data_IF_223371924154
#
_entry.id   IF_223371924154
#
_cell.length_a   1.000
_cell.length_b   1.000
_cell.length_c   1.000
_cell.angle_alpha   90.00
_cell.angle_beta   90.00
_cell.angle_gamma   90.00
#
_symmetry.space_group_name_H-M   'P 1'
#
loop_
_entity.id
_entity.type
_entity.pdbx_description
1 polymer ?
#
# COMPACT_ATOMS: atom_id res chain seq x y z
N UNK A 1 -13.28 3.09 31.87
CA UNK A 1 -12.16 3.27 30.69
C UNK A 1 -12.27 1.83 30.18
N UNK A 2 -12.55 1.66 28.98
CA UNK A 2 -12.14 0.48 28.14
C UNK A 2 -10.66 0.24 28.17
N UNK A 3 -10.44 -1.08 27.32
CA UNK A 3 -8.61 -1.44 27.55
C UNK A 3 -8.24 -0.80 26.55
N UNK A 4 -9.11 -0.57 24.92
CA UNK A 4 -8.81 0.06 23.56
C UNK A 4 -8.20 1.45 24.53
N UNK A 5 -9.31 2.01 24.86
CA UNK A 5 -8.88 3.84 25.77
C UNK A 5 -8.25 4.15 26.57
N UNK A 6 -7.23 3.42 27.05
CA UNK A 6 -6.57 2.77 28.33
C UNK A 6 -4.80 3.07 27.38
N UNK A 7 -4.95 2.20 26.52
CA UNK A 7 -4.01 1.98 25.90
C UNK A 7 -3.55 2.94 24.61
N UNK A 8 -5.05 3.54 24.12
CA UNK A 8 -4.78 4.39 23.08
C UNK A 8 -4.18 5.99 23.98
N UNK A 9 -4.69 6.27 25.27
CA UNK A 9 -4.42 7.69 25.95
C UNK A 9 -2.67 7.04 26.41
N UNK A 10 -2.54 6.23 26.78
CA UNK A 10 -0.78 5.50 26.98
C UNK A 10 0.32 6.16 25.56
N UNK A 11 -0.57 5.54 24.58
CA UNK A 11 0.19 6.05 23.11
C UNK A 11 0.80 7.69 23.05
N UNK A 12 -0.88 8.47 23.17
CA UNK A 12 -0.56 9.58 23.29
C UNK A 12 0.29 10.24 24.31
N UNK A 13 0.22 9.84 25.25
CA UNK A 13 1.14 10.46 26.26
C UNK A 13 2.77 10.29 25.97
N UNK A 14 2.96 8.86 25.99
CA UNK A 14 4.29 8.54 25.68
C UNK A 14 4.89 8.87 24.08
N UNK A 15 4.08 9.16 22.95
CA UNK A 15 4.44 10.12 21.45
C UNK A 15 4.02 11.24 21.82
N UNK A 16 4.23 12.25 22.16
CA UNK A 16 3.86 13.46 22.19
C UNK A 16 4.33 14.03 20.73
N UNK A 17 3.27 14.76 20.00
CA UNK A 17 3.90 15.67 18.65
C UNK A 17 3.86 14.70 17.72
N UNK A 18 3.33 13.07 17.34
CA UNK A 18 3.23 12.22 16.71
C UNK A 18 1.46 11.71 16.05
N UNK A 19 0.84 13.17 15.68
CA UNK A 19 0.05 12.87 15.43
C UNK A 19 -1.28 11.86 14.30
N UNK A 20 -0.22 11.52 13.29
CA UNK A 20 -0.65 10.85 12.43
C UNK A 20 -0.52 9.33 13.36
N UNK A 21 0.28 9.14 14.10
CA UNK A 21 0.73 8.01 14.81
C UNK A 21 -0.52 7.60 15.27
N UNK A 22 -0.74 8.54 16.23
CA UNK A 22 -2.19 8.77 17.28
C UNK A 22 -3.29 8.49 16.29
N UNK A 23 -3.33 8.98 15.22
CA UNK A 23 -5.09 8.40 14.56
C UNK A 23 -4.62 7.42 13.68
N UNK A 24 -3.52 6.62 13.50
CA UNK A 24 -3.60 5.01 12.68
C UNK A 24 -4.41 4.18 13.96
N UNK A 25 -3.59 4.44 15.41
CA UNK A 25 -3.89 3.97 16.26
C UNK A 25 -5.08 3.84 16.45
N UNK A 26 -5.69 4.92 17.01
CA UNK A 26 -7.47 5.24 17.55
C UNK A 26 -7.89 4.12 16.44
N UNK A 27 -8.12 4.59 15.49
CA UNK A 27 -8.54 4.07 13.91
C UNK A 27 -8.54 2.05 13.75
N UNK A 28 -7.59 1.62 14.74
CA UNK A 28 -7.53 0.18 14.20
C UNK A 28 -7.88 0.09 16.07
N UNK A 29 -7.56 0.51 16.77
CA UNK A 29 -8.35 0.52 17.86
C UNK A 29 -9.47 0.05 18.02
N UNK A 30 -10.12 1.30 17.63
CA UNK A 30 -11.77 1.48 17.23
C UNK A 30 -12.49 -0.04 16.73
N UNK A 31 -11.80 -0.03 15.49
CA UNK A 31 -12.47 -1.18 14.48
C UNK A 31 -12.24 -2.60 15.63
N UNK A 32 -11.16 -2.67 15.97
CA UNK A 32 -11.27 -3.80 16.90
C UNK A 32 -11.56 -4.46 18.31
N UNK A 33 -12.42 -3.46 18.48
CA UNK A 33 -13.06 -3.14 19.90
C UNK A 33 -14.14 -4.24 20.05
N UNK A 34 -14.39 -4.88 19.12
CA UNK A 34 -15.20 -6.09 19.26
C UNK A 34 -14.60 -7.53 19.57
N UNK A 35 -13.45 -7.37 18.57
CA UNK A 35 -12.89 -9.07 18.98
C UNK A 35 -12.02 -8.57 20.64
N UNK A 36 -11.12 -7.30 20.91
CA UNK A 36 -11.07 -6.97 21.81
C UNK A 36 -11.12 -7.23 23.56
N UNK A 37 -13.15 -7.04 23.20
CA UNK A 37 -13.57 -6.83 24.37
C UNK A 37 -13.88 -8.92 24.55
N UNK A 38 -14.27 -9.39 23.63
CA UNK A 38 -14.38 -10.94 23.81
C UNK A 38 -13.08 -11.49 24.37
N UNK A 39 -12.48 -10.97 24.61
CA UNK A 39 -10.66 -11.67 24.63
C UNK A 39 -9.89 -10.73 25.93
N UNK A 40 -10.77 -9.60 26.37
CA UNK A 40 -9.58 -8.33 27.07
C UNK A 40 -9.06 -9.20 28.47
N UNK A 41 -9.33 -10.08 28.75
CA UNK A 41 -8.64 -10.63 30.31
C UNK A 41 -7.25 -11.29 30.01
N UNK A 42 -7.52 -11.76 28.55
CA UNK A 42 -6.00 -12.58 28.13
C UNK A 42 -5.76 -11.87 27.42
N UNK A 43 -5.58 -10.57 27.16
CA UNK A 43 -5.22 -9.68 25.99
C UNK A 43 -4.29 -8.61 27.00
N UNK A 44 -5.40 -8.32 27.87
CA UNK A 44 -4.76 -7.58 29.35
C UNK A 44 -3.42 -8.34 30.19
N UNK A 45 -3.34 -9.74 30.09
CA UNK A 45 -2.62 -10.89 31.07
C UNK A 45 -1.46 -10.67 30.60
N UNK A 46 -1.82 -10.51 28.98
CA UNK A 46 -0.35 -10.81 28.37
C UNK A 46 0.09 -9.54 27.53
N UNK A 47 -0.71 -8.47 27.92
CA UNK A 47 -0.05 -7.43 27.27
C UNK A 47 -0.31 -7.01 25.24
N UNK A 48 -1.13 -7.67 25.09
CA UNK A 48 -0.94 -7.70 23.78
C UNK A 48 -0.91 -6.38 23.13
N UNK A 49 -2.06 -5.53 23.51
CA UNK A 49 -2.00 -4.36 22.51
C UNK A 49 -1.03 -3.07 23.02
N UNK A 50 -0.29 -3.20 24.49
CA UNK A 50 0.40 -2.20 24.59
C UNK A 50 1.98 -2.59 23.98
N UNK A 51 2.15 -4.20 23.18
CA UNK A 51 2.85 -4.77 22.55
C UNK A 51 3.09 -4.85 21.20
N UNK A 52 1.50 -4.43 21.03
CA UNK A 52 1.22 -4.55 19.49
C UNK A 52 1.30 -2.84 18.56
N UNK A 53 1.41 -2.22 20.29
CA UNK A 53 1.27 -0.60 19.27
C UNK A 53 2.90 0.45 20.07
N UNK A 54 3.89 -0.80 20.00
CA UNK A 54 5.07 -0.09 20.37
C UNK A 54 5.69 -0.51 19.17
N UNK A 55 6.26 0.01 18.71
CA UNK A 55 7.82 -0.72 17.55
C UNK A 55 8.91 -1.64 18.13
N UNK A 56 9.14 -2.64 17.89
CA UNK A 56 10.31 -3.27 18.33
C UNK A 56 11.75 -2.47 18.37
N UNK A 57 11.84 -1.78 17.42
CA UNK A 57 13.06 -1.09 17.54
C UNK A 57 12.41 0.20 16.14
N UNK A 58 13.11 1.08 16.86
CA UNK A 58 13.76 2.20 15.96
C UNK A 58 14.80 2.86 16.17
N UNK A 59 15.46 2.82 14.64
CA UNK A 59 16.85 3.22 13.86
C UNK A 59 16.86 4.50 13.35
N UNK A 60 17.56 5.40 14.13
CA UNK A 60 17.91 7.15 13.24
C UNK A 60 18.99 6.96 13.48
N UNK A 61 19.61 7.73 12.12
CA UNK A 61 21.06 7.89 11.52
C UNK A 61 21.66 9.23 10.37
N UNK A 62 22.56 9.83 10.81
CA UNK A 62 22.56 10.70 9.99
C UNK A 62 23.38 9.93 8.52
N UNK A 63 22.91 10.56 7.75
CA UNK A 63 23.40 10.34 6.16
C UNK A 63 23.94 11.53 5.78
N UNK A 64 25.41 11.95 5.66
CA UNK A 64 26.10 13.08 4.77
C UNK A 64 26.35 12.70 3.97
N UNK A 65 26.40 13.37 2.41
CA UNK A 65 26.33 13.27 0.84
C UNK A 65 27.24 14.34 0.59
N UNK A 66 27.70 14.48 -0.72
CA UNK A 66 27.92 15.62 -1.68
C UNK A 66 27.16 15.62 -2.77
N UNK A 67 27.03 16.71 -2.38
CA UNK A 67 26.27 17.23 -3.97
C UNK A 67 27.15 17.63 -5.15
N UNK A 68 26.39 17.63 -6.32
CA UNK A 68 27.15 18.14 -7.55
C UNK A 68 28.17 19.60 -7.72
N UNK A 69 27.61 20.08 -6.57
CA UNK A 69 28.76 21.92 -6.39
C UNK A 69 29.91 21.21 -5.42
N UNK A 70 30.02 19.74 -4.85
CA UNK A 70 31.25 19.46 -3.99
C UNK A 70 30.82 20.23 -2.28
N UNK A 71 29.43 20.65 -2.13
CA UNK A 71 28.90 20.97 -1.13
C UNK A 71 28.50 19.70 -0.01
N UNK A 72 29.09 19.38 0.86
CA UNK A 72 28.32 18.45 2.07
C UNK A 72 26.96 18.69 2.10
N UNK A 73 26.10 17.80 2.21
CA UNK A 73 24.85 18.05 2.66
C UNK A 73 24.29 16.83 3.79
N UNK A 74 23.56 17.02 4.61
CA UNK A 74 23.31 16.18 6.02
C UNK A 74 21.67 15.81 6.16
N UNK A 75 21.35 14.98 5.40
CA UNK A 75 20.17 14.11 5.72
C UNK A 75 19.85 13.08 6.82
N UNK A 76 18.60 13.03 7.45
CA UNK A 76 18.62 12.42 8.04
C UNK A 76 17.78 11.19 7.97
N UNK A 77 18.27 9.80 8.38
CA UNK A 77 17.83 8.20 7.94
C UNK A 77 16.99 7.58 8.78
N UNK A 78 15.98 6.93 8.78
CA UNK A 78 15.30 6.10 10.02
C UNK A 78 15.14 4.78 9.64
N UNK A 79 14.68 3.62 10.40
CA UNK A 79 13.99 2.35 10.16
C UNK A 79 13.37 2.30 11.33
N UNK A 80 12.27 1.95 10.58
CA UNK A 80 11.31 1.51 12.30
C UNK A 80 11.17 -0.13 11.69
N UNK A 81 11.70 -0.75 12.49
CA UNK A 81 10.79 -2.29 12.99
C UNK A 81 10.07 -2.50 13.64
N UNK A 82 8.87 -2.73 13.03
CA UNK A 82 7.36 -2.69 13.86
C UNK A 82 7.02 -3.61 14.73
N UNK A 83 7.22 -4.39 13.72
CA UNK A 83 6.33 -6.00 14.59
C UNK A 83 7.09 -7.01 13.65
N UNK A 84 7.76 -8.12 14.18
CA UNK A 84 8.28 -9.51 13.49
C UNK A 84 7.44 -10.54 13.84
N UNK A 85 6.28 -11.08 14.51
CA UNK A 85 6.12 -11.91 14.68
C UNK A 85 5.75 -12.86 13.91
N UNK A 86 4.89 -12.30 12.75
CA UNK A 86 4.69 -13.28 11.43
C UNK A 86 5.85 -13.17 10.74
N UNK A 87 7.15 -12.78 10.83
CA UNK A 87 8.09 -12.73 10.01
C UNK A 87 9.16 -11.73 9.44
N UNK A 88 10.35 -11.69 9.13
CA UNK A 88 11.22 -10.27 8.74
C UNK A 88 10.72 -9.41 8.50
N UNK A 89 11.21 -8.43 9.30
CA UNK A 89 10.85 -6.85 8.81
C UNK A 89 10.55 -6.13 7.41
N UNK A 90 9.29 -6.02 7.02
CA UNK A 90 8.97 -5.42 5.46
C UNK A 90 8.40 -4.46 5.37
N UNK A 91 8.58 -3.69 4.35
CA UNK A 91 8.40 -2.12 4.30
C UNK A 91 9.10 -1.11 3.32
N UNK A 92 7.99 -0.28 2.50
CA UNK A 92 9.06 0.46 1.90
C UNK A 92 10.02 1.77 2.28
N UNK A 93 10.98 2.19 1.70
CA UNK A 93 11.48 3.19 2.50
C UNK A 93 11.03 4.71 1.58
N UNK A 94 11.23 5.54 2.20
CA UNK A 94 10.19 6.94 1.62
C UNK A 94 11.23 7.90 1.56
N UNK A 95 11.51 8.81 0.37
CA UNK A 95 12.66 9.57 0.25
C UNK A 95 11.81 11.23 0.42
N UNK A 96 11.25 11.74 0.86
CA UNK A 96 10.76 13.05 0.72
C UNK A 96 10.65 13.82 1.89
N UNK A 97 10.77 15.43 2.13
CA UNK A 97 11.30 16.75 2.94
C UNK A 97 10.08 15.89 4.00
N UNK A 98 8.83 15.94 3.82
CA UNK A 98 7.68 15.80 5.38
C UNK A 98 8.49 14.47 6.18
N UNK A 99 9.50 13.29 5.46
CA UNK A 99 9.85 12.54 6.54
C UNK A 99 9.86 12.68 7.86
N UNK A 100 9.16 11.98 9.00
CA UNK A 100 10.05 12.18 10.23
C UNK A 100 9.80 10.62 11.16
N UNK A 101 10.20 10.68 12.04
CA UNK A 101 9.70 9.58 13.00
C UNK A 101 8.24 8.97 12.88
N UNK A 102 7.55 9.72 13.47
CA UNK A 102 6.30 9.72 13.71
C UNK A 102 5.23 9.00 12.68
N UNK A 103 5.66 9.92 11.12
CA UNK A 103 5.14 9.65 9.79
C UNK A 103 5.69 7.90 9.21
N UNK A 104 6.89 7.40 10.07
CA UNK A 104 7.28 6.26 9.99
C UNK A 104 6.78 5.14 10.51
N UNK A 105 6.43 5.22 12.03
CA UNK A 105 6.04 5.05 12.82
C UNK A 105 4.27 4.51 12.69
N UNK A 106 3.47 5.50 11.79
CA UNK A 106 2.74 5.50 11.57
C UNK A 106 2.19 4.03 10.96
N UNK A 107 3.17 4.47 9.50
CA UNK A 107 3.09 3.76 8.04
C UNK A 107 4.12 2.48 8.48
N UNK A 108 5.08 1.79 9.43
CA UNK A 108 4.93 1.19 10.09
C UNK A 108 4.12 0.13 10.77
N UNK A 109 3.38 1.07 11.69
CA UNK A 109 2.18 0.25 12.12
C UNK A 109 0.97 -0.35 11.57
N UNK A 110 0.73 0.54 10.22
CA UNK A 110 -0.67 -0.04 9.21
C UNK A 110 0.00 -1.44 8.62
N UNK A 111 1.68 -1.23 8.23
CA UNK A 111 2.26 -2.23 7.26
C UNK A 111 2.27 -3.71 8.24
N UNK A 112 2.11 -3.26 9.33
CA UNK A 112 2.02 -4.73 10.21
C UNK A 112 0.88 -5.62 9.50
N UNK A 113 -0.64 -4.85 9.48
CA UNK A 113 -1.72 -5.53 9.36
C UNK A 113 -1.78 -5.79 7.74
N UNK A 114 -1.32 -4.76 7.07
CA UNK A 114 -1.28 -5.22 5.67
C UNK A 114 -0.58 -6.36 4.98
N UNK A 115 0.72 -6.53 5.70
CA UNK A 115 1.93 -7.70 5.14
C UNK A 115 0.67 -9.23 6.08
N UNK A 116 0.26 -8.73 6.90
CA UNK A 116 -0.54 -9.94 7.65
C UNK A 116 -1.35 -10.51 6.95
N UNK A 117 -2.40 -10.23 6.19
CA UNK A 117 -3.74 -10.21 5.71
C UNK A 117 -2.81 -10.98 3.87
N UNK A 118 -1.94 -10.86 3.86
CA UNK A 118 -0.84 -11.82 2.39
C UNK A 118 -1.05 -13.15 2.57
N UNK A 119 -0.89 -13.55 4.15
CA UNK A 119 -0.74 -14.85 4.39
C UNK A 119 0.76 -15.63 4.55
N UNK A 120 1.75 -14.86 4.20
CA UNK A 120 3.02 -14.76 3.82
C UNK A 120 3.80 -14.15 4.94
N UNK A 121 4.85 -14.79 5.24
CA UNK A 121 5.69 -14.46 6.27
C UNK A 121 6.81 -13.51 6.35
N UNK A 122 5.84 -12.36 6.47
CA UNK A 122 6.66 -11.14 6.44
C UNK A 122 6.22 -10.30 7.47
N UNK A 123 6.76 -9.86 8.35
CA UNK A 123 6.28 -8.69 9.14
C UNK A 123 6.15 -7.05 8.71
N UNK A 124 6.02 -6.28 9.75
CA UNK A 124 6.08 -5.08 9.59
C UNK A 124 7.43 -3.89 9.40
N UNK A 125 7.42 -3.25 8.64
CA UNK A 125 8.76 -2.39 9.20
C UNK A 125 8.47 -1.09 7.57
N UNK A 126 8.82 0.53 8.39
CA UNK A 126 9.12 1.16 7.20
C UNK A 126 10.49 1.81 7.64
N UNK A 127 10.97 2.91 6.56
CA UNK A 127 11.72 3.26 6.85
C UNK A 127 12.10 4.85 5.67
N UNK A 128 13.36 5.18 6.21
CA UNK A 128 13.21 6.49 4.52
C UNK A 128 14.10 7.39 5.05
N UNK A 129 14.07 8.59 4.91
CA UNK A 129 14.87 9.71 4.75
C UNK A 129 14.07 11.11 4.87
N UNK A 130 14.62 12.13 5.44
CA UNK A 130 13.69 13.46 4.71
C UNK A 130 14.70 14.25 3.36
N UNK A 131 15.32 13.52 2.66
CA UNK A 131 16.10 13.44 1.44
C UNK A 131 15.17 13.60 0.12
N UNK A 132 15.09 15.11 -0.29
CA UNK A 132 14.14 14.94 -1.86
C UNK A 132 14.76 14.58 -2.88
N UNK A 133 14.60 13.42 -3.52
CA UNK A 133 14.85 12.84 -4.93
C UNK A 133 14.88 14.31 -6.13
N UNK A 134 13.74 14.91 -5.81
CA UNK A 134 13.18 15.89 -6.76
C UNK A 134 14.36 16.87 -7.34
N UNK A 135 14.62 16.65 -8.55
CA UNK A 135 15.82 17.77 -9.41
C UNK A 135 17.21 17.33 -9.03
N UNK A 136 17.33 16.39 -7.98
CA UNK A 136 18.74 15.76 -8.06
C UNK A 136 19.24 15.21 -8.96
N UNK A 137 20.43 15.12 -9.36
CA UNK A 137 21.27 14.25 -10.56
C UNK A 137 21.24 12.93 -9.88
N UNK A 138 21.36 12.18 -10.86
CA UNK A 138 21.79 10.77 -10.73
C UNK A 138 22.73 9.94 -9.51
N UNK A 139 23.61 11.37 -10.06
CA UNK A 139 24.92 11.16 -9.55
C UNK A 139 25.18 11.27 -7.31
N UNK A 140 24.19 12.48 -7.96
CA UNK A 140 23.80 13.24 -6.56
C UNK A 140 22.56 12.36 -5.83
N UNK A 141 21.49 11.40 -6.40
CA UNK A 141 21.14 10.53 -5.99
C UNK A 141 21.71 9.18 -5.69
N UNK A 142 22.97 8.65 -6.42
CA UNK A 142 23.43 7.73 -6.03
C UNK A 142 24.67 7.61 -4.72
N UNK A 143 25.02 9.13 -4.62
CA UNK A 143 26.25 9.20 -3.43
C UNK A 143 24.90 9.31 -2.20
N UNK A 144 23.64 9.70 -2.36
CA UNK A 144 22.93 9.65 -1.30
C UNK A 144 22.41 8.59 -0.51
N UNK A 145 22.27 7.41 -1.82
CA UNK A 145 21.19 5.97 -1.38
C UNK A 145 22.77 5.23 -0.56
N UNK A 146 23.75 5.54 -1.08
CA UNK A 146 25.24 4.74 -0.78
C UNK A 146 25.63 5.23 0.61
N UNK A 147 25.28 6.27 0.87
CA UNK A 147 25.70 6.50 2.37
C UNK A 147 24.57 6.26 3.10
N UNK A 148 23.55 6.02 2.64
CA UNK A 148 22.41 5.97 3.40
C UNK A 148 22.13 4.33 4.02
N UNK A 149 22.45 3.66 2.80
CA UNK A 149 23.13 2.26 2.62
C UNK A 149 24.06 1.47 3.94
N UNK A 150 25.34 2.76 3.60
CA UNK A 150 26.01 1.83 4.79
C UNK A 150 25.83 2.47 6.20
N UNK A 151 25.03 2.90 6.81
CA UNK A 151 23.81 3.04 8.10
C UNK A 151 23.59 1.82 8.18
N UNK A 152 22.32 1.75 7.41
CA UNK A 152 21.60 0.64 6.67
C UNK A 152 21.54 -0.55 7.03
N UNK A 153 22.68 -1.23 6.62
CA UNK A 153 22.92 -2.35 5.98
C UNK A 153 23.66 -3.36 7.87
N UNK A 154 23.83 -2.48 8.30
CA UNK A 154 23.69 -3.38 9.90
C UNK A 154 22.80 -3.10 10.64
N UNK A 155 21.19 -3.42 9.67
CA UNK A 155 20.43 -3.94 10.18
C UNK A 155 19.21 -4.50 9.75
N UNK A 156 19.81 -4.74 8.28
CA UNK A 156 18.80 -5.30 7.43
C UNK A 156 19.43 -6.48 6.76
N UNK A 157 19.16 -7.17 6.08
CA UNK A 157 19.54 -8.60 5.97
C UNK A 157 17.90 -9.32 5.17
N UNK A 158 18.29 -10.51 4.32
CA UNK A 158 17.30 -11.23 3.62
C UNK A 158 15.94 -12.16 4.63
N UNK A 159 16.49 -12.19 6.02
CA UNK A 159 16.10 -12.95 7.18
C UNK A 159 15.20 -11.87 8.55
N UNK A 160 16.02 -11.06 8.05
CA UNK A 160 15.92 -10.66 9.23
C UNK A 160 15.02 -8.79 8.76
N UNK A 161 15.16 -8.21 7.81
CA UNK A 161 14.22 -6.90 7.63
C UNK A 161 14.82 -6.76 5.99
N UNK A 162 13.69 -6.86 5.34
CA UNK A 162 13.79 -6.58 3.59
C UNK A 162 13.03 -5.24 3.22
N UNK A 163 14.09 -4.18 2.94
CA UNK A 163 12.89 -2.77 2.53
C UNK A 163 12.38 -3.01 1.41
N UNK A 164 12.09 -2.12 0.78
CA UNK A 164 11.67 -1.87 -0.68
C UNK A 164 11.26 -0.11 -1.29
N UNK A 165 10.59 -0.16 -2.35
CA UNK A 165 10.41 0.96 -2.86
C UNK A 165 8.82 1.94 -1.93
N UNK A 166 9.35 3.48 -2.01
CA UNK A 166 7.96 3.69 -1.48
C UNK A 166 7.79 5.21 -2.33
N UNK A 167 7.41 6.20 -2.11
CA UNK A 167 7.47 7.57 -2.62
C UNK A 167 8.83 8.12 -2.26
N UNK A 168 9.77 8.35 -3.60
CA UNK A 168 10.87 8.95 -3.80
C UNK A 168 11.62 7.90 -4.24
N UNK A 169 11.53 6.18 -4.12
CA UNK A 169 12.45 5.45 -4.00
C UNK A 169 11.91 4.28 -5.14
N UNK A 170 12.59 4.66 -6.41
CA UNK A 170 11.71 3.82 -7.39
C UNK A 170 13.04 2.48 -7.94
N UNK A 171 12.89 1.95 -9.05
CA UNK A 171 13.81 0.82 -9.38
C UNK A 171 15.26 1.40 -9.02
N UNK A 172 15.80 2.84 -9.73
CA UNK A 172 17.19 3.31 -9.68
C UNK A 172 17.95 3.91 -8.21
N UNK A 173 16.82 3.85 -7.55
CA UNK A 173 16.81 4.05 -6.35
C UNK A 173 17.85 3.03 -5.06
N UNK A 174 16.36 1.60 -5.63
CA UNK A 174 16.84 0.50 -5.24
C UNK A 174 18.37 0.07 -6.18
N UNK A 175 18.60 -0.28 -7.33
CA UNK A 175 19.64 -0.56 -7.54
C UNK A 175 21.04 0.39 -6.89
N UNK A 176 20.87 1.44 -6.34
CA UNK A 176 21.91 1.78 -5.86
C UNK A 176 22.33 1.60 -4.08
N UNK A 177 21.18 1.37 -3.83
CA UNK A 177 20.48 0.87 -2.22
C UNK A 177 21.59 -0.08 -2.03
N UNK A 178 20.97 -1.14 -3.32
CA UNK A 178 21.04 -3.07 -3.40
C UNK A 178 22.68 -3.05 -3.90
N UNK A 179 23.54 -2.20 -4.73
CA UNK A 179 25.30 -2.21 -5.17
C UNK A 179 25.44 -1.67 -3.60
N UNK A 180 25.78 -1.30 -2.98
CA UNK A 180 26.40 -0.47 -2.06
C UNK A 180 25.79 -1.45 -0.82
N UNK A 181 25.09 -2.20 -0.79
CA UNK A 181 24.49 -3.40 0.25
C UNK A 181 25.72 -4.13 0.44
N UNK A 182 25.58 -5.10 -1.31
CA UNK A 182 26.04 -6.01 -2.01
C UNK A 182 27.88 -5.74 -1.56
N UNK A 183 28.80 -4.66 -1.60
CA UNK A 183 29.68 -3.79 -1.90
C UNK A 183 30.27 -4.22 -0.21
N UNK A 184 29.28 -3.63 0.65
CA UNK A 184 29.27 -3.55 2.39
C UNK A 184 29.61 -4.95 2.69
N UNK A 185 28.65 -5.81 2.10
CA UNK A 185 28.54 -6.86 3.16
C UNK A 185 28.94 -8.42 2.20
N UNK A 186 29.49 -8.32 1.16
CA UNK A 186 30.19 -9.26 0.58
C UNK A 186 29.07 -10.63 0.36
N UNK A 187 27.87 -10.13 0.20
CA UNK A 187 26.93 -10.94 -0.20
C UNK A 187 25.77 -10.55 -1.15
N UNK A 188 25.32 -11.81 -2.05
CA UNK A 188 24.39 -11.56 -2.75
C UNK A 188 23.55 -12.70 -2.52
N UNK A 189 22.25 -11.69 -1.57
CA UNK A 189 21.07 -12.20 -0.91
C UNK A 189 19.20 -11.67 -1.43
N UNK A 190 18.78 -12.22 -1.05
CA UNK A 190 17.25 -11.64 -0.97
C UNK A 190 17.07 -10.14 -0.50
N UNK A 191 17.97 -9.05 -0.38
CA UNK A 191 17.70 -8.11 0.71
C UNK A 191 17.15 -7.28 -0.19
N UNK A 192 16.01 -6.34 0.30
CA UNK A 192 15.61 -5.42 -0.69
C UNK A 192 14.53 -5.88 -1.63
N UNK A 193 13.64 -5.35 -2.03
CA UNK A 193 12.34 -5.70 -2.95
C UNK A 193 12.24 -4.66 -3.98
N UNK A 194 11.65 -5.09 -5.34
CA UNK A 194 11.63 -4.01 -6.15
C UNK A 194 12.69 -3.50 -6.77
N UNK A 195 13.59 -4.45 -7.08
CA UNK A 195 14.96 -4.88 -8.06
C UNK A 195 14.80 -4.89 -9.45
N UNK A 196 15.32 -4.74 -10.25
CA UNK A 196 15.65 -4.98 -11.95
C UNK A 196 16.13 -6.36 -12.11
N UNK A 197 15.37 -6.88 -12.97
CA UNK A 197 15.04 -8.27 -13.68
C UNK A 197 16.55 -8.68 -13.95
N UNK A 198 17.71 -8.07 -14.29
CA UNK A 198 19.02 -8.39 -14.19
C UNK A 198 19.63 -8.56 -12.76
N UNK A 199 19.56 -8.47 -11.72
CA UNK A 199 19.36 -8.73 -10.44
C UNK A 199 18.64 -9.13 -9.06
N UNK A 200 17.77 -9.64 -9.95
CA UNK A 200 16.85 -10.49 -8.74
C UNK A 200 15.28 -10.24 -8.39
N UNK A 201 15.28 -9.29 -9.42
CA UNK A 201 13.74 -8.58 -9.71
C UNK A 201 12.50 -9.99 -10.09
N UNK A 202 11.53 -9.81 -9.72
CA UNK A 202 10.45 -10.34 -9.99
C UNK A 202 9.73 -9.75 -11.18
N UNK A 203 9.43 -10.40 -12.47
CA UNK A 203 8.02 -9.92 -13.34
C UNK A 203 6.95 -9.82 -12.12
N UNK A 204 5.72 -9.53 -13.06
CA UNK A 204 4.19 -8.90 -12.28
C UNK A 204 4.62 -7.81 -11.22
N UNK A 205 5.77 -7.64 -10.58
CA UNK A 205 5.99 -6.12 -9.78
C UNK A 205 5.40 -5.00 -9.97
N UNK A 206 5.36 -4.61 -11.21
CA UNK A 206 5.00 -3.08 -11.90
C UNK A 206 3.63 -3.15 -11.62
N UNK A 207 2.98 -4.46 -11.80
CA UNK A 207 1.28 -4.63 -12.34
C UNK A 207 1.01 -4.74 -11.31
N UNK A 208 1.43 -5.60 -10.05
CA UNK A 208 0.81 -6.17 -8.88
C UNK A 208 -0.45 -5.71 -7.83
N UNK A 209 0.44 -4.14 -7.88
CA UNK A 209 -0.94 -3.42 -7.04
C UNK A 209 -2.62 -3.41 -7.76
N UNK A 210 -1.95 -2.71 -9.31
CA UNK A 210 -3.23 -2.64 -10.11
C UNK A 210 -4.38 -4.19 -10.32
N UNK A 211 -3.84 -4.77 -10.54
CA UNK A 211 -3.65 -6.36 -10.91
C UNK A 211 -4.45 -6.99 -9.63
N UNK A 212 -3.66 -6.56 -8.68
CA UNK A 212 -4.75 -6.89 -7.09
C UNK A 212 -5.87 -5.84 -6.58
N UNK A 213 -6.10 -5.33 -6.75
CA UNK A 213 -7.23 -4.41 -6.85
C UNK A 213 -8.37 -4.97 -7.62
N UNK A 214 -8.34 -5.11 -8.61
CA UNK A 214 -8.73 -5.96 -9.64
C UNK A 214 -9.58 -7.38 -9.49
N UNK A 215 -8.51 -7.89 -8.87
CA UNK A 215 -8.49 -9.50 -8.63
C UNK A 215 -9.37 -9.38 -7.24
N UNK A 216 -9.50 -8.58 -6.09
CA UNK A 216 -10.38 -7.87 -4.87
C UNK A 216 -11.98 -7.92 -5.52
N UNK A 217 -11.83 -6.82 -6.28
CA UNK A 217 -12.92 -6.12 -6.95
C UNK A 217 -13.76 -7.34 -7.69
N UNK A 218 -13.28 -8.68 -8.31
CA UNK A 218 -13.81 -10.04 -8.94
C UNK A 218 -14.50 -10.80 -7.59
N UNK A 219 -13.45 -10.79 -6.83
CA UNK A 219 -13.86 -11.83 -5.87
C UNK A 219 -15.05 -11.03 -4.65
N UNK A 220 -15.38 -9.48 -4.62
CA UNK A 220 -16.60 -9.10 -4.07
C UNK A 220 -17.66 -9.45 -4.95
N UNK A 221 -17.39 -8.69 -5.97
CA UNK A 221 -18.29 -9.24 -7.00
C UNK A 221 -19.30 -10.70 -7.26
N UNK A 222 -18.29 -11.62 -7.12
CA UNK A 222 -18.86 -12.79 -6.75
C UNK A 222 -19.41 -13.69 -5.63
N UNK A 223 -18.99 -12.74 -4.57
CA UNK A 223 -19.73 -13.14 -3.55
C UNK A 223 -20.78 -12.37 -3.60
N UNK A 224 -20.95 -11.44 -4.13
CA UNK A 224 -22.72 -10.97 -4.32
C UNK A 224 -23.09 -11.46 -5.59
N UNK A 225 -22.99 -12.53 -6.12
CA UNK A 225 -23.78 -13.02 -6.85
C UNK A 225 -23.27 -12.20 -8.56
N UNK A 226 -22.45 -11.33 -8.52
CA UNK A 226 -22.37 -10.36 -9.76
C UNK A 226 -20.84 -10.52 -10.46
N UNK A 227 -20.81 -9.81 -11.60
CA UNK A 227 -19.87 -10.16 -12.32
C UNK A 227 -19.17 -8.47 -12.35
N UNK A 228 -17.81 -8.65 -12.83
CA UNK A 228 -16.80 -7.45 -13.08
C UNK A 228 -16.96 -7.19 -15.09
N UNK A 229 -17.61 -8.20 -15.78
CA UNK A 229 -17.79 -8.03 -17.35
C UNK A 229 -18.90 -7.64 -17.39
N UNK A 230 -18.81 -7.02 -17.85
CA UNK A 230 -19.80 -5.45 -18.79
C UNK A 230 -20.33 -4.33 -17.92
N UNK A 231 -19.76 -3.98 -16.73
CA UNK A 231 -19.50 -2.91 -15.61
C UNK A 231 -18.83 -1.65 -15.80
N UNK A 232 -19.16 -0.62 -15.86
CA UNK A 232 -18.90 0.68 -16.12
C UNK A 232 -17.99 1.19 -14.90
N UNK A 233 -16.81 1.56 -15.36
CA UNK A 233 -15.54 1.80 -14.06
C UNK A 233 -14.93 2.97 -14.33
N UNK A 234 -14.96 3.68 -13.10
CA UNK A 234 -14.02 5.06 -13.18
C UNK A 234 -13.10 4.56 -12.80
N UNK A 235 -11.61 4.49 -12.84
CA UNK A 235 -10.15 5.06 -12.34
C UNK A 235 -9.50 6.25 -11.90
N UNK A 236 -9.04 6.33 -10.58
CA UNK A 236 -8.66 7.70 -10.31
C UNK A 236 -7.14 7.47 -10.29
N UNK A 237 -6.18 8.86 -10.58
CA UNK A 237 -4.93 8.92 -11.00
C UNK A 237 -5.00 7.99 -13.01
N UNK A 238 -3.41 8.09 -12.98
CA UNK A 238 -3.24 7.64 -14.34
C UNK A 238 -1.56 7.15 -14.01
N UNK A 239 -1.07 7.06 -12.91
CA UNK A 239 -0.12 6.34 -12.55
C UNK A 239 0.09 5.07 -12.25
N UNK A 240 1.09 4.26 -12.13
CA UNK A 240 1.07 2.27 -11.51
C UNK A 240 -0.35 2.05 -11.65
N UNK A 241 -0.49 1.95 -10.58
CA UNK A 241 -1.67 1.56 -9.89
C UNK A 241 -2.94 1.71 -11.25
N UNK A 242 -3.01 3.05 -11.34
CA UNK A 242 -4.31 2.82 -12.01
C UNK A 242 -4.59 2.37 -13.06
N UNK A 243 -3.05 2.67 -14.45
CA UNK A 243 -2.84 2.03 -15.55
C UNK A 243 -3.12 0.68 -15.25
N UNK A 244 -2.51 -0.12 -14.46
CA UNK A 244 -2.52 -1.43 -14.22
C UNK A 244 -3.74 -2.33 -13.71
N UNK A 245 -4.51 -1.19 -13.16
CA UNK A 245 -5.98 -1.51 -13.02
C UNK A 245 -7.13 -1.40 -13.92
N UNK A 246 -6.97 -0.56 -15.18
CA UNK A 246 -7.70 -0.35 -16.13
C UNK A 246 -7.15 -1.67 -17.23
N UNK A 247 -6.12 -2.05 -17.04
CA UNK A 247 -5.65 -3.14 -17.76
C UNK A 247 -6.33 -4.19 -17.58
N UNK A 248 -6.42 -4.88 -16.32
CA UNK A 248 -6.56 -5.96 -16.08
C UNK A 248 -8.07 -5.79 -16.25
N UNK A 249 -8.97 -4.91 -15.11
CA UNK A 249 -10.17 -4.34 -15.75
C UNK A 249 -10.73 -4.55 -17.05
N UNK A 250 -10.06 -4.12 -17.98
CA UNK A 250 -11.16 -4.25 -19.38
C UNK A 250 -10.23 -5.57 -19.65
N UNK A 251 -9.19 -6.95 -19.35
CA UNK A 251 -9.14 -7.99 -19.43
C UNK A 251 -10.35 -8.97 -18.82
N UNK A 252 -10.37 -7.96 -18.19
CA UNK A 252 -11.91 -8.94 -17.61
C UNK A 252 -13.16 -9.08 -18.31
N UNK A 253 -13.27 -7.99 -18.94
CA UNK A 253 -14.44 -7.29 -19.44
C UNK A 253 -15.25 -6.32 -19.73
N UNK A 254 -14.55 -5.82 -18.46
CA UNK A 254 -15.26 -4.28 -17.84
C UNK A 254 -14.62 -3.11 -18.61
N UNK A 255 -15.87 -1.87 -18.79
CA UNK A 255 -15.65 -0.66 -19.99
C UNK A 255 -14.86 0.32 -18.45
N UNK A 256 -13.47 0.28 -18.36
CA UNK A 256 -13.45 1.85 -17.59
C UNK A 256 -13.38 3.01 -18.85
N UNK A 257 -13.98 3.98 -18.05
CA UNK A 257 -14.67 5.08 -19.30
C UNK A 257 -13.56 6.65 -18.35
N UNK A 258 -13.18 6.59 -17.30
CA UNK A 258 -12.33 7.79 -16.99
C UNK A 258 -11.18 7.38 -16.43
N UNK A 259 -10.31 8.61 -16.40
CA UNK A 259 -8.92 8.36 -15.61
C UNK A 259 -8.58 9.99 -15.15
N UNK A 260 -8.00 10.16 -13.92
CA UNK A 260 -7.43 11.73 -13.74
C UNK A 260 -5.61 11.99 -13.19
N UNK A 261 -5.67 12.68 -13.65
CA UNK A 261 -4.49 13.68 -12.86
C UNK A 261 -4.47 14.55 -12.05
N UNK A 262 -3.66 15.19 -11.41
CA UNK A 262 -3.84 16.32 -10.77
C UNK A 262 -4.33 17.68 -11.19
N UNK A 263 -4.41 17.79 -12.80
CA UNK A 263 -4.96 18.61 -13.39
C UNK A 263 -6.09 18.25 -13.51
N UNK A 264 -7.31 17.27 -13.65
CA UNK A 264 -8.15 17.46 -14.69
C UNK A 264 -8.20 15.89 -14.70
N UNK A 265 -9.43 15.38 -15.31
CA UNK A 265 -10.00 14.15 -15.75
C UNK A 265 -10.27 14.15 -17.35
N UNK A 266 -10.60 12.78 -17.92
CA UNK A 266 -10.73 12.39 -19.47
C UNK A 266 -11.78 11.46 -19.34
N UNK A 267 -13.00 11.60 -19.64
CA UNK A 267 -13.57 10.53 -19.84
C UNK A 267 -13.91 10.26 -21.30
N UNK A 268 -13.95 9.09 -21.75
CA UNK A 268 -14.21 8.37 -23.17
C UNK A 268 -15.41 7.20 -23.01
N UNK A 269 -16.54 7.50 -23.53
CA UNK A 269 -17.03 6.98 -23.18
C UNK A 269 -17.41 5.24 -24.12
N UNK A 270 -16.11 5.31 -24.90
CA UNK A 270 -15.69 4.22 -25.33
C UNK A 270 -15.30 3.10 -25.04
N UNK A 271 -14.93 3.70 -24.01
CA UNK A 271 -13.54 3.00 -22.90
C UNK A 271 -12.20 3.63 -22.85
N UNK A 272 -11.43 3.48 -22.15
CA UNK A 272 -10.10 4.50 -22.03
C UNK A 272 -9.36 3.31 -23.25
N UNK A 273 -8.25 4.32 -24.27
CA UNK A 273 -7.26 3.60 -24.53
C UNK A 273 -6.01 3.33 -24.00
N UNK A 274 -5.54 2.83 -23.21
CA UNK A 274 -5.13 1.96 -22.61
C UNK A 274 -3.49 2.45 -23.34
N UNK A 275 -3.41 1.84 -24.29
CA UNK A 275 -1.72 2.18 -25.31
C UNK A 275 -1.72 3.92 -25.13
N UNK A 276 -2.27 4.56 -25.63
CA UNK A 276 -2.35 6.08 -25.81
C UNK A 276 -1.86 6.62 -24.36
N UNK A 277 -2.81 6.06 -22.85
CA UNK A 277 -2.36 6.19 -21.87
C UNK A 277 -1.02 5.87 -21.40
N UNK A 278 -0.13 4.70 -22.20
CA UNK A 278 0.92 4.29 -21.75
C UNK A 278 1.58 5.47 -21.85
N UNK A 279 1.49 5.48 -23.73
CA UNK A 279 2.29 6.14 -24.26
C UNK A 279 2.47 7.97 -23.71
N UNK A 280 1.50 8.34 -23.20
CA UNK A 280 1.45 9.82 -22.77
C UNK A 280 2.30 10.01 -21.08
N UNK A 281 1.62 8.64 -20.40
CA UNK A 281 2.21 8.65 -18.92
C UNK A 281 4.01 8.00 -18.46
N UNK A 282 4.17 7.03 -19.33
CA UNK A 282 5.31 6.40 -19.52
C UNK A 282 6.23 6.79 -19.82
N UNK A 283 5.76 6.87 -21.18
CA UNK A 283 6.88 7.34 -22.47
C UNK A 283 7.26 9.13 -22.35
N UNK A 284 6.55 9.33 -22.70
CA UNK A 284 6.18 11.18 -22.38
C UNK A 284 6.42 11.46 -21.33
N UNK A 285 5.81 11.16 -20.24
CA UNK A 285 5.52 11.40 -19.23
C UNK A 285 5.12 13.09 -19.11
N UNK A 286 3.80 13.11 -19.62
CA UNK A 286 2.72 13.80 -20.20
C UNK A 286 1.18 13.99 -19.49
N UNK A 287 1.02 14.96 -19.66
CA UNK A 287 -0.54 15.32 -18.78
C UNK A 287 -1.40 14.32 -19.79
N UNK A 288 -2.70 13.82 -18.82
CA UNK A 288 -3.57 13.35 -18.81
C UNK A 288 -4.53 14.19 -19.86
N UNK A 289 -4.27 15.14 -19.49
CA UNK A 289 -5.27 16.03 -20.94
C UNK A 289 -5.13 15.36 -22.40
N UNK A 290 -3.49 15.34 -23.04
CA UNK A 290 -3.35 14.89 -23.84
C UNK A 290 -3.81 13.57 -24.49
N UNK A 291 -4.61 13.00 -24.08
CA UNK A 291 -5.44 12.10 -24.29
C UNK A 291 -6.81 12.50 -25.33
N UNK A 292 -7.64 13.22 -24.86
CA UNK A 292 -8.66 14.07 -25.59
C UNK A 292 -8.11 14.68 -27.12
N UNK A 293 -7.15 15.03 -26.72
CA UNK A 293 -6.52 15.53 -28.15
C UNK A 293 -6.09 14.24 -29.18
N UNK A 294 -6.11 13.15 -28.59
CA UNK A 294 -5.29 11.73 -29.68
C UNK A 294 -6.34 11.41 -29.63
N UNK A 295 -7.73 11.39 -29.25
CA UNK A 295 -8.70 10.00 -29.07
C UNK A 295 -10.03 10.69 -29.79
N UNK A 296 -10.89 10.16 -30.91
CA UNK A 296 -12.01 10.88 -31.01
C UNK A 296 -13.01 10.85 -30.37
N UNK A 297 -14.15 11.68 -29.80
CA UNK A 297 -15.14 11.31 -29.12
C UNK A 297 -14.41 11.60 -26.88
N UNK A 298 -13.72 11.29 -26.84
CA UNK A 298 -13.07 11.65 -25.58
C UNK A 298 -13.08 13.23 -25.35
N UNK A 299 -13.72 13.80 -24.11
CA UNK A 299 -13.30 14.92 -23.62
C UNK A 299 -12.59 14.94 -22.42
N UNK A 300 -11.95 15.90 -22.31
CA UNK A 300 -10.82 16.57 -21.38
C UNK A 300 -11.72 17.63 -20.15
N UNK A 301 -12.38 17.65 -18.98
CA UNK A 301 -12.55 18.76 -17.99
C UNK A 301 -11.22 18.76 -16.90
N UNK A 302 -10.95 19.66 -16.42
CA UNK A 302 -9.54 20.52 -15.44
C UNK A 302 -10.58 20.78 -13.96
N UNK A 303 -9.34 20.82 -13.24
CA UNK A 303 -10.33 19.94 -12.07
C UNK A 303 -10.36 18.87 -11.36
N UNK A 304 -11.47 18.79 -10.10
CA UNK A 304 -11.93 17.92 -9.75
C UNK A 304 -13.25 17.60 -10.04
N UNK A 305 -13.52 16.16 -10.01
CA UNK A 305 -15.36 16.20 -10.30
C UNK A 305 -15.56 14.87 -10.92
N UNK A 306 -14.14 13.60 -11.33
CA UNK A 306 -14.33 13.00 -11.93
C UNK A 306 -15.35 11.43 -11.17
N UNK A 307 -15.93 12.01 -10.08
CA UNK A 307 -16.96 10.89 -9.52
C UNK A 307 -18.56 11.31 -9.78
N UNK A 308 -18.48 12.47 -10.68
CA UNK A 308 -19.27 13.16 -11.30
C UNK A 308 -19.82 11.98 -12.55
N UNK A 309 -19.08 11.54 -13.24
CA UNK A 309 -19.55 10.40 -14.27
C UNK A 309 -20.17 9.27 -13.62
N UNK A 310 -20.79 8.73 -14.38
CA UNK A 310 -21.88 7.59 -13.67
C UNK A 310 -20.87 5.72 -14.13
N UNK A 311 -21.01 5.61 -12.77
CA UNK A 311 -20.64 4.22 -12.96
C UNK A 311 -21.14 3.21 -11.99
N UNK A 312 -20.60 1.86 -12.33
CA UNK A 312 -21.02 0.63 -11.63
C UNK A 312 -19.97 0.82 -10.35
N UNK A 313 -19.01 0.56 -10.57
CA UNK A 313 -17.43 0.46 -9.97
C UNK A 313 -16.76 1.76 -9.83
N UNK A 314 -16.16 2.31 -8.62
CA UNK A 314 -15.10 3.70 -8.49
C UNK A 314 -13.80 2.79 -7.90
N UNK A 315 -12.40 3.09 -8.73
CA UNK A 315 -11.60 2.81 -8.00
C UNK A 315 -10.85 3.62 -8.16
N UNK A 316 -10.77 4.17 -6.59
CA UNK A 316 -9.67 5.32 -5.95
C UNK A 316 -7.91 4.79 -6.31
N UNK A 317 -7.25 5.52 -6.78
CA UNK A 317 -5.72 4.81 -7.37
C UNK A 317 -4.64 6.08 -7.29
N UNK A 318 -5.22 6.93 -7.13
CA UNK A 318 -4.09 8.54 -7.35
C UNK A 318 -4.00 8.70 -5.66
N UNK A 319 -4.24 9.48 -4.83
CA UNK A 319 -3.98 9.51 -3.81
C UNK A 319 -4.44 9.91 -2.48
N UNK A 320 -3.98 10.05 -1.31
CA UNK A 320 -4.48 9.78 -0.26
C UNK A 320 -5.54 11.51 0.24
N UNK A 321 -6.71 10.78 0.78
CA UNK A 321 -8.04 12.00 0.67
C UNK A 321 -8.56 12.52 -0.38
N UNK A 322 -8.33 11.86 -1.76
CA UNK A 322 -9.27 11.92 -3.10
C UNK A 322 -10.60 11.82 -3.16
N UNK A 323 -11.23 11.24 -2.35
CA UNK A 323 -12.66 11.39 -2.28
C UNK A 323 -13.20 11.74 -0.72
N UNK A 324 -13.59 12.74 -0.94
CA UNK A 324 -14.52 13.09 0.10
C UNK A 324 -15.87 12.94 0.28
N UNK A 325 -16.55 13.24 1.50
CA UNK A 325 -18.28 13.28 1.51
C UNK A 325 -19.04 13.59 0.86
N UNK A 326 -18.58 14.92 0.02
CA UNK A 326 -19.64 15.23 -1.80
C UNK A 326 -19.36 14.10 -2.48
N UNK A 327 -18.10 13.98 -2.86
CA UNK A 327 -17.83 12.72 -4.25
C UNK A 327 -18.71 11.27 -3.64
N UNK A 328 -18.35 11.11 -2.71
CA UNK A 328 -19.02 10.13 -1.76
C UNK A 328 -21.04 9.76 -2.51
N UNK A 329 -21.75 10.83 -1.68
CA UNK A 329 -22.86 11.67 -2.21
C UNK A 329 -22.92 11.46 -3.45
N UNK A 330 -22.23 11.82 -4.43
CA UNK A 330 -22.72 11.53 -5.95
C UNK A 330 -22.40 10.40 -6.51
N UNK A 331 -21.42 9.56 -6.24
CA UNK A 331 -21.23 8.43 -6.26
C UNK A 331 -22.61 7.30 -6.07
N UNK A 332 -23.34 7.78 -4.42
CA UNK A 332 -24.23 6.84 -4.28
C UNK A 332 -25.36 7.86 -5.43
N UNK A 333 -26.16 8.62 -5.26
CA UNK A 333 -26.83 8.92 -6.38
C UNK A 333 -26.57 8.65 -7.55
N UNK A 334 -25.57 8.28 -7.75
CA UNK A 334 -25.55 7.63 -9.56
C UNK A 334 -25.58 6.00 -9.51
N UNK A 335 -25.62 5.66 -8.39
CA UNK A 335 -25.73 4.34 -8.13
C UNK A 335 -24.59 3.24 -8.38
N UNK A 336 -23.58 3.99 -8.06
CA UNK A 336 -22.40 3.06 -7.62
C UNK A 336 -22.35 1.92 -6.71
N UNK A 337 -22.27 0.87 -6.67
CA UNK A 337 -22.24 -0.41 -6.16
C UNK A 337 -21.03 -0.63 -5.22
N UNK A 338 -19.57 -0.41 -6.04
CA UNK A 338 -18.06 -0.74 -5.59
C UNK A 338 -17.53 0.09 -5.40
N UNK A 339 -16.84 0.40 -4.20
CA UNK A 339 -15.54 1.35 -3.53
C UNK A 339 -14.33 0.70 -3.68
N UNK A 340 -13.40 -0.13 -4.65
CA UNK A 340 -12.52 -0.52 -3.83
C UNK A 340 -11.13 0.08 -4.55
N UNK A 341 -10.13 0.55 -3.22
CA UNK A 341 -9.41 1.28 -2.77
C UNK A 341 -8.20 0.58 -3.51
N UNK A 342 -7.44 1.22 -4.72
CA UNK A 342 -5.77 0.59 -4.96
C UNK A 342 -4.60 1.99 -4.14
N UNK A 343 -5.27 2.86 -4.00
CA UNK A 343 -4.21 4.14 -3.27
C UNK A 343 -4.59 3.95 -2.01
N UNK A 344 -3.48 4.25 -0.91
CA UNK A 344 -3.41 4.40 0.45
C UNK A 344 -4.24 5.44 1.30
N UNK A 345 -5.06 4.87 1.71
CA UNK A 345 -6.48 5.76 2.57
C UNK A 345 -7.11 7.41 1.82
N UNK A 346 -7.41 6.68 0.34
CA UNK A 346 -8.03 7.90 -0.90
C UNK A 346 -9.15 8.30 -0.29
N UNK A 347 -9.85 7.52 0.28
CA UNK A 347 -11.34 7.98 0.63
C UNK A 347 -11.25 8.31 2.54
N UNK A 348 -11.71 9.46 2.66
CA UNK A 348 -12.08 9.98 3.62
C UNK A 348 -12.62 9.34 4.76
N UNK A 349 -12.45 9.11 6.46
CA UNK A 349 -13.57 8.51 6.91
C UNK A 349 -15.17 8.73 6.70
N UNK A 350 -15.68 9.82 6.82
CA UNK A 350 -16.76 10.38 6.76
C UNK A 350 -17.49 9.70 5.42
N UNK A 351 -16.47 9.65 3.88
CA UNK A 351 -17.19 8.99 2.39
C UNK A 351 -17.07 7.93 3.01
N UNK A 352 -16.19 6.84 3.47
CA UNK A 352 -16.07 5.32 4.11
C UNK A 352 -17.43 5.00 4.78
N UNK A 353 -17.59 5.76 5.26
CA UNK A 353 -18.94 5.73 6.66
C UNK A 353 -20.39 5.92 5.84
N UNK A 354 -20.26 6.94 5.33
CA UNK A 354 -21.43 7.16 4.14
C UNK A 354 -21.74 5.93 3.33
N UNK A 355 -20.75 5.90 2.51
CA UNK A 355 -20.58 4.53 1.74
C UNK A 355 -21.27 3.66 1.76
N UNK A 356 -20.53 3.35 2.67
CA UNK A 356 -20.78 1.83 3.96
C UNK A 356 -22.86 1.79 4.13
N UNK A 357 -23.15 3.08 4.97
CA UNK A 357 -24.25 3.23 5.66
C UNK A 357 -25.80 3.10 4.07
N UNK A 358 -24.53 3.61 3.16
CA UNK A 358 -25.79 3.81 1.93
C UNK A 358 -25.53 2.31 0.98
N UNK A 359 -24.91 1.14 1.49
CA UNK A 359 -24.74 -0.06 0.65
C UNK A 359 -24.24 0.05 -0.13
N UNK A 360 -23.01 1.07 -0.10
CA UNK A 360 -22.05 0.76 -0.83
C UNK A 360 -20.76 -0.19 -0.68
N UNK A 361 -20.41 -1.39 -1.67
CA UNK A 361 -19.38 -2.41 -0.94
C UNK A 361 -18.07 -1.94 -1.17
N UNK A 362 -17.41 -1.70 -0.03
CA UNK A 362 -16.23 -0.35 0.16
C UNK A 362 -15.23 -1.49 0.57
N UNK A 363 -14.06 -1.66 -0.10
CA UNK A 363 -12.88 -2.64 0.14
C UNK A 363 -11.62 -1.54 0.74
N UNK A 364 -11.41 -1.46 1.67
CA UNK A 364 -10.51 -0.53 2.09
C UNK A 364 -8.86 -1.18 0.77
N UNK A 365 -7.76 -0.23 0.94
CA UNK A 365 -6.64 -0.02 0.42
C UNK A 365 -5.73 -1.02 0.84
N UNK A 366 -5.75 -1.11 2.24
CA UNK A 366 -5.22 -2.20 3.25
C UNK A 366 -4.97 -3.19 2.61
N UNK A 367 -5.88 -3.77 2.33
CA UNK A 367 -6.61 -5.38 1.79
C UNK A 367 -6.51 -5.36 0.27
N UNK A 368 -7.06 -4.52 -0.53
CA UNK A 368 -7.16 -4.32 -2.08
C UNK A 368 -5.44 -4.02 -2.49
N UNK A 369 -5.05 -3.23 -1.82
CA UNK A 369 -3.64 -2.84 -3.06
C UNK A 369 -2.80 -3.86 -2.07
N UNK A 370 -3.04 -4.78 -1.52
CA UNK A 370 -2.18 -5.26 -0.98
C UNK A 370 -1.14 -6.47 -1.70
N UNK A 371 -1.80 -6.40 -3.52
CA UNK A 371 -0.70 -6.84 -4.26
C UNK A 371 0.70 -6.65 -4.80
N UNK A 372 0.81 -5.24 -4.41
CA UNK A 372 2.32 -4.89 -4.55
C UNK A 372 2.97 -5.61 -3.63
N UNK A 373 2.87 -5.87 -2.03
CA UNK A 373 3.49 -6.43 -1.17
C UNK A 373 3.60 -7.91 -1.11
N UNK A 374 2.42 -8.49 -1.86
CA UNK A 374 2.59 -9.81 -1.83
C UNK A 374 3.48 -9.76 -3.14
N UNK A 375 3.82 -9.74 -3.94
CA UNK A 375 4.43 -9.66 -4.95
C UNK A 375 5.70 -9.12 -4.52
N UNK A 376 6.33 -8.67 -3.96
CA UNK A 376 7.70 -8.37 -3.16
C UNK A 376 7.66 -9.69 -2.42
N UNK A 377 6.76 -10.34 -1.25
CA UNK A 377 7.19 -10.99 -0.85
C UNK A 377 7.55 -12.29 -1.79
N UNK A 378 7.07 -12.73 -2.61
CA UNK A 378 6.85 -13.59 -4.50
C UNK A 378 8.43 -13.45 -4.46
N UNK A 379 9.10 -12.18 -4.35
CA UNK A 379 10.08 -11.63 -5.18
C UNK A 379 11.12 -12.14 -3.80
N UNK A 380 10.97 -12.43 -2.58
CA UNK A 380 12.03 -13.02 -1.98
C UNK A 380 12.13 -14.09 -1.96
N UNK A 381 11.06 -15.14 -2.10
CA UNK A 381 10.88 -16.39 -2.30
C UNK A 381 11.60 -16.99 -3.10
N UNK A 382 11.73 -16.22 -4.67
CA UNK A 382 12.16 -16.10 -5.78
C UNK A 382 13.83 -16.37 -5.63
N UNK A 383 14.38 -14.95 -4.71
CA UNK A 383 15.72 -14.66 -4.30
C UNK A 383 16.30 -15.64 -3.41
N UNK A 384 15.49 -16.20 -2.16
CA UNK A 384 15.94 -17.75 -1.61
C UNK A 384 16.22 -18.76 -2.13
N UNK A 385 15.35 -19.21 -3.51
CA UNK A 385 14.97 -20.08 -3.72
C UNK A 385 16.11 -20.43 -4.91
N UNK A 386 16.88 -18.76 -4.97
CA UNK A 386 17.69 -18.44 -6.50
C UNK A 386 16.98 -18.80 -8.03
N UNK A 387 15.61 -18.94 -8.03
CA UNK A 387 15.32 -19.31 -9.19
C UNK A 387 14.18 -17.94 -9.64
N UNK A 388 14.15 -17.72 -11.05
CA UNK A 388 12.74 -16.73 -11.47
C UNK A 388 11.66 -17.91 -12.15
N UNK A 389 10.17 -16.76 -11.75
CA UNK A 389 9.23 -17.60 -12.07
C UNK A 389 8.50 -17.28 -13.04
N UNK A 390 8.13 -17.41 -14.12
CA UNK A 390 7.49 -16.95 -15.39
C UNK A 390 5.93 -15.71 -15.13
N UNK A 391 6.12 -14.77 -15.80
CA UNK A 391 4.60 -14.17 -15.61
C UNK A 391 3.49 -14.47 -15.14
N UNK A 392 3.16 -15.49 -16.00
CA UNK A 392 2.40 -16.32 -15.90
C UNK A 392 2.33 -17.19 -14.05
N UNK A 393 3.38 -17.63 -13.39
CA UNK A 393 3.44 -18.70 -12.69
C UNK A 393 3.17 -17.38 -11.28
N UNK A 394 3.66 -16.41 -11.20
CA UNK A 394 3.52 -14.98 -10.38
C UNK A 394 2.48 -14.35 -10.48
N UNK A 395 1.72 -14.26 -11.45
CA UNK A 395 0.12 -13.76 -11.86
C UNK A 395 -0.96 -14.62 -11.00
N UNK A 396 -0.71 -15.94 -11.43
CA UNK A 396 -1.22 -16.96 -10.73
C UNK A 396 -0.86 -16.68 -9.04
N UNK A 397 -0.22 -16.83 -8.58
CA UNK A 397 0.63 -16.98 -7.19
C UNK A 397 -0.23 -15.66 -7.20
N UNK A 398 -0.36 -14.23 -7.59
CA UNK A 398 -1.16 -12.96 -7.01
C UNK A 398 -2.10 -12.93 -6.95
N UNK A 399 -3.01 -13.91 -8.02
CA UNK A 399 -4.04 -13.72 -7.94
C UNK A 399 -4.84 -14.81 -6.71
N UNK A 400 -4.38 -15.96 -6.28
CA UNK A 400 -4.34 -16.78 -5.08
C UNK A 400 -4.26 -16.39 -4.16
N UNK A 401 -3.35 -15.61 -3.85
CA UNK A 401 -3.51 -14.27 -2.58
C UNK A 401 -4.41 -13.64 -2.56
N UNK A 402 -4.60 -12.73 -3.41
CA UNK A 402 -5.67 -11.71 -3.44
C UNK A 402 -7.48 -12.01 -3.29
N UNK A 403 -7.46 -13.80 -3.41
CA UNK A 403 -8.35 -14.62 -3.48
C UNK A 403 -8.88 -14.77 -1.50
N UNK A 404 -8.17 -15.35 -1.26
CA UNK A 404 -7.33 -15.31 0.25
C UNK A 404 -7.43 -14.41 1.18
N UNK A 405 -6.91 -13.00 0.74
CA UNK A 405 -7.26 -11.91 1.34
C UNK A 405 -8.66 -11.56 1.50
N UNK A 406 -9.42 -11.91 0.01
CA UNK A 406 -10.79 -11.53 0.35
C UNK A 406 -11.26 -12.59 1.49
N UNK A 407 -11.54 -13.52 1.33
CA UNK A 407 -12.06 -14.69 2.24
C UNK A 407 -11.94 -14.40 3.73
N UNK A 408 -9.88 -14.13 4.26
CA UNK A 408 -9.83 -14.28 5.33
C UNK A 408 -10.59 -12.56 6.10
N UNK A 409 -11.03 -11.67 4.66
CA UNK A 409 -11.69 -10.69 5.34
C UNK A 409 -13.60 -10.41 5.47
N UNK A 410 -13.28 -11.28 4.67
CA UNK A 410 -15.39 -11.46 4.72
C UNK A 410 -15.42 -12.45 6.04
N UNK A 411 -14.42 -13.69 5.70
CA UNK A 411 -15.26 -14.18 7.27
C UNK A 411 -14.85 -13.82 8.56
N UNK A 412 -14.00 -12.77 8.55
CA UNK A 412 -14.03 -12.24 9.41
C UNK A 412 -15.02 -11.12 10.28
N UNK A 413 -15.30 -10.49 8.93
CA UNK A 413 -16.36 -9.65 9.26
C UNK A 413 -17.68 -10.30 9.32
N UNK A 414 -18.00 -11.47 8.99
CA UNK A 414 -18.94 -12.22 9.25
C UNK A 414 -19.30 -13.19 10.65
N UNK A 415 -17.84 -13.44 11.16
CA UNK A 415 -17.59 -14.13 12.70
C UNK A 415 -17.97 -13.04 13.30
N UNK A 416 -18.01 -11.81 13.11
CA UNK A 416 -18.13 -10.91 14.65
C UNK A 416 -19.87 -10.18 14.28
N UNK A 417 -20.70 -10.54 13.49
CA UNK A 417 -21.53 -10.08 12.81
C UNK A 417 -22.00 -8.46 12.12
N UNK A 418 -20.64 -8.52 11.17
CA UNK A 418 -20.63 -7.82 10.37
C UNK A 418 -20.44 -7.42 8.84
N UNK A 419 -21.35 -8.19 8.83
CA UNK A 419 -21.28 -8.63 7.09
C UNK A 419 -21.45 -7.33 6.19
N UNK A 420 -20.45 -8.06 4.96
CA UNK A 420 -20.42 -6.75 3.95
C UNK A 420 -19.72 -5.55 5.06
N UNK A 421 -18.81 -5.51 5.61
CA UNK A 421 -17.82 -4.25 6.53
C UNK A 421 -16.06 -5.06 6.15
N UNK A 422 -16.14 -4.57 5.14
CA UNK A 422 -14.48 -5.17 5.16
C UNK A 422 -13.53 -4.52 5.63
N UNK A 423 -13.69 -3.22 5.81
CA UNK A 423 -12.86 -2.48 6.64
C UNK A 423 -12.91 -3.22 7.85
N UNK A 424 -13.79 -3.72 8.57
CA UNK A 424 -13.56 -4.05 10.14
C UNK A 424 -13.41 -5.87 9.90
N UNK A 425 -13.16 -6.46 8.43
CA UNK A 425 -12.93 -7.34 8.47
C UNK A 425 -11.28 -7.30 8.01
N UNK A 426 -10.78 -6.87 7.73
CA UNK A 426 -9.62 -6.46 6.98
C UNK A 426 -8.89 -6.52 8.50
N UNK A 427 -9.04 -5.21 9.09
CA UNK A 427 -8.58 -5.25 10.37
C UNK A 427 -8.70 -5.97 11.54
N UNK A 428 -9.92 -6.69 11.64
CA UNK A 428 -10.01 -8.37 12.69
C UNK A 428 -8.87 -9.50 12.36
N UNK A 429 -8.83 -9.80 10.66
CA UNK A 429 -8.01 -10.84 10.20
C UNK A 429 -7.14 -10.47 9.95
N UNK A 430 -6.49 -9.21 9.94
CA UNK A 430 -4.73 -8.93 9.77
C UNK A 430 -4.16 -9.18 11.70
N UNK A 431 -5.30 -8.05 12.38
CA UNK A 431 -4.82 -8.57 13.93
C UNK A 431 -4.88 -10.11 14.45
N UNK A 432 -6.03 -10.42 14.09
CA UNK A 432 -5.79 -12.35 14.72
C UNK A 432 -4.91 -12.79 14.01
N UNK A 433 -4.07 -12.69 13.55
CA UNK A 433 -2.96 -13.24 12.58
C UNK A 433 -1.63 -13.10 13.78
N UNK A 434 -1.53 -12.04 14.07
CA UNK A 434 -0.43 -11.17 14.29
C UNK A 434 -0.46 -11.72 16.14
N UNK A 435 -1.30 -11.27 16.52
CA UNK A 435 -1.66 -11.89 18.17
C UNK A 435 -1.35 -13.42 17.94
N UNK A 436 -2.12 -14.54 17.50
CA UNK A 436 -1.99 -15.62 17.13
C UNK A 436 -0.19 -15.84 17.68
N UNK A 437 0.37 -15.49 16.55
CA UNK A 437 1.72 -15.39 16.35
C UNK A 437 2.63 -15.12 17.43
N UNK A 438 1.85 -13.70 18.43
CA UNK A 438 2.86 -13.03 19.23
C UNK A 438 2.37 -13.83 20.59
N UNK A 439 1.20 -14.70 20.86
CA UNK A 439 1.00 -15.78 21.93
C UNK A 439 1.64 -16.61 21.71
N UNK A 440 1.76 -17.75 20.35
CA UNK A 440 2.80 -18.30 20.72
C UNK A 440 3.97 -18.77 20.86
N UNK A 441 4.59 -17.11 20.25
CA UNK A 441 6.20 -17.21 20.27
C UNK A 441 6.42 -16.65 21.82
N UNK A 442 5.30 -16.44 22.81
CA UNK A 442 5.47 -15.87 24.17
C UNK A 442 5.98 -14.41 24.50
N UNK A 443 6.80 -14.10 25.31
CA UNK A 443 6.77 -12.63 25.50
C UNK A 443 8.90 -12.61 25.39
N UNK A 444 9.15 -12.18 23.95
CA UNK A 444 9.96 -11.58 22.97
C UNK A 444 10.49 -10.60 22.84
#
# INVERSE_FOLDING_TARGET
MSYTEEVYERVVAQNPGEPEFHQAVKEVLDSLKVVIDKNEEEYRKLSILERLVEPERIISFKVPWIDDNGTVQVNKGYRVQFNSAIGPYKGGLRFHPSVNQGILKFLGFEQTFKNSLTGLPIGGGKGGSNFDPKGKSDREVMAFCQSFMTELCKYIGADTDVPAGDIGVGGREIGYLFGQYKRIRGLYEGVLTGKGLSFGGSLIRTEATGYGVVYMLNEIAKAHNDSVAGKTIVVTGSGNVAIYAVEKATQLGAKVVAMNDSNGYVYDPNGINLDVVKDIKEVKRGRIKEYADRVEGATYTEGLGIWNIKCDIYLPCATQNELGIDGAKTLVANGCKYVVEGANMPTTLDATTYLQENGVLFMPGKAANAGGVATSALEMSQNSMRLSWTREEVDEKLHNIMIDIFHKTDDAAKRYGMEDNYVVGANIAGFEKVVDAMKAQGIV
#
